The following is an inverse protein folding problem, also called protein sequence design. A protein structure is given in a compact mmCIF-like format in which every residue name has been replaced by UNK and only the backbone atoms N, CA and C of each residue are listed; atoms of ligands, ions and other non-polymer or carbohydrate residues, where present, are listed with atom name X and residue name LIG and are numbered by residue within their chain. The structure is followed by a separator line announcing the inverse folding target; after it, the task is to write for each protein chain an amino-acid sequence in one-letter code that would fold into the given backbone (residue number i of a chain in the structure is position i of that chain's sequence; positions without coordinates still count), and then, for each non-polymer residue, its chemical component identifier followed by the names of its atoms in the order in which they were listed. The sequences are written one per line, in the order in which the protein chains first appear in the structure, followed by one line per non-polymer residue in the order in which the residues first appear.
data_IF_757604720800
#
_entry.id   IF_757604720800
#
_cell.length_a   1.000
_cell.length_b   1.000
_cell.length_c   1.000
_cell.angle_alpha   90.00
_cell.angle_beta   90.00
_cell.angle_gamma   90.00
#
_symmetry.space_group_name_H-M   'P 1'
#
loop_
_entity.id
_entity.type
_entity.pdbx_description
1 polymer ?
#
# COMPACT_ATOMS: atom_id res chain seq x y z
N UNK A 1 15.12 16.54 -7.54
CA UNK A 1 13.68 15.40 -7.25
C UNK A 1 12.42 16.30 -7.23
N UNK A 2 11.12 15.52 -7.72
CA UNK A 2 10.05 16.08 -7.47
C UNK A 2 9.58 16.00 -6.00
N UNK A 3 8.39 16.67 -6.05
CA UNK A 3 7.87 17.07 -4.41
C UNK A 3 7.03 15.47 -4.21
N UNK A 4 6.93 14.54 -3.63
CA UNK A 4 5.94 14.16 -2.81
C UNK A 4 4.81 14.66 -3.25
N UNK A 5 3.87 13.59 -3.62
CA UNK A 5 2.13 13.88 -3.77
C UNK A 5 1.23 13.41 -2.67
N UNK A 6 0.57 14.24 -2.07
CA UNK A 6 -0.34 13.63 -1.31
C UNK A 6 -1.30 12.47 -2.16
N UNK A 7 -1.26 11.27 -1.54
CA UNK A 7 -1.92 10.07 -1.65
C UNK A 7 -2.82 9.24 -0.91
N UNK A 8 -4.10 8.90 -1.15
CA UNK A 8 -5.03 7.65 -0.30
C UNK A 8 -5.34 7.05 -1.40
N UNK A 9 -5.26 5.75 -0.97
CA UNK A 9 -5.67 4.00 -1.62
C UNK A 9 -5.37 3.36 -0.84
N UNK A 10 -6.71 2.32 -1.50
CA UNK A 10 -6.44 1.27 -0.81
C UNK A 10 -5.47 0.19 -1.90
N UNK A 11 -4.73 -0.98 -1.33
CA UNK A 11 -4.24 -1.52 -2.20
C UNK A 11 -4.85 -3.40 -2.16
N UNK A 12 -4.69 -4.05 -3.06
CA UNK A 12 -5.24 -4.94 -2.90
C UNK A 12 -4.51 -6.23 -3.78
N UNK A 13 -4.64 -7.50 -3.23
CA UNK A 13 -3.83 -8.58 -4.48
C UNK A 13 -4.59 -8.59 -5.19
N UNK A 14 -4.05 -9.13 -6.37
CA UNK A 14 -4.01 -9.16 -8.19
C UNK A 14 -4.05 -11.11 -8.29
N UNK A 15 -5.08 -11.70 -7.28
CA UNK A 15 -5.18 -13.77 -7.64
C UNK A 15 -5.25 -13.50 -9.60
N UNK A 16 -4.56 -14.99 -9.62
CA UNK A 16 -5.08 -15.42 -11.52
C UNK A 16 -6.10 -15.58 -11.65
N UNK A 17 -6.64 -15.23 -12.82
CA UNK A 17 -7.79 -15.33 -12.90
C UNK A 17 -9.03 -14.03 -13.06
N UNK A 18 -8.73 -13.18 -12.32
CA UNK A 18 -9.63 -12.17 -12.08
C UNK A 18 -10.56 -11.76 -13.42
N UNK A 19 -11.63 -11.59 -12.84
CA UNK A 19 -12.48 -11.16 -14.82
C UNK A 19 -11.75 -9.33 -14.97
N UNK A 20 -11.92 -8.96 -15.86
CA UNK A 20 -11.17 -7.47 -16.40
C UNK A 20 -12.57 -7.50 -16.92
N UNK A 21 -13.62 -6.18 -16.32
CA UNK A 21 -12.75 -5.14 -15.78
C UNK A 21 -12.77 -5.34 -14.52
N UNK A 22 -11.98 -4.98 -13.03
CA UNK A 22 -11.78 -5.22 -11.93
C UNK A 22 -13.00 -4.78 -11.36
N UNK A 23 -13.56 -5.42 -10.45
CA UNK A 23 -14.44 -4.92 -9.76
C UNK A 23 -14.41 -4.76 -8.10
N UNK A 24 -14.59 -3.91 -7.78
CA UNK A 24 -14.56 -4.07 -5.87
C UNK A 24 -15.14 -5.21 -5.01
N UNK A 25 -16.17 -6.10 -6.08
CA UNK A 25 -16.60 -6.89 -5.21
C UNK A 25 -15.56 -8.46 -5.54
N UNK A 26 -14.77 -8.75 -6.62
CA UNK A 26 -13.96 -9.53 -6.81
C UNK A 26 -12.77 -9.27 -5.72
N UNK A 27 -12.36 -7.83 -5.87
CA UNK A 27 -11.19 -7.86 -4.75
C UNK A 27 -11.21 -7.65 -3.51
N UNK A 28 -12.73 -7.38 -3.17
CA UNK A 28 -12.92 -7.90 -1.55
C UNK A 28 -12.87 -9.18 -0.83
N UNK A 29 -12.67 -10.35 -2.38
CA UNK A 29 -12.69 -11.82 -2.41
C UNK A 29 -11.47 -12.37 -2.41
N UNK A 30 -10.28 -11.21 -2.62
CA UNK A 30 -9.09 -11.82 -3.31
C UNK A 30 -8.61 -11.37 -1.71
N UNK A 31 -7.14 -12.38 -1.66
CA UNK A 31 -6.75 -12.07 -0.14
C UNK A 31 -5.15 -11.96 -0.41
N UNK A 32 -4.02 -11.22 0.45
CA UNK A 32 -2.72 -11.96 0.38
C UNK A 32 -1.89 -12.96 0.62
N UNK A 33 -0.97 -13.46 -0.27
CA UNK A 33 -0.19 -14.84 0.19
C UNK A 33 0.23 -15.40 1.54
N UNK A 34 0.22 -13.76 2.48
CA UNK A 34 0.75 -14.04 3.94
C UNK A 34 -0.27 -13.48 4.44
N UNK A 35 0.32 -14.01 5.95
CA UNK A 35 -0.83 -13.41 7.34
C UNK A 35 -0.64 -11.89 7.57
N UNK A 36 -1.70 -11.45 8.43
CA UNK A 36 -1.53 -10.54 9.35
C UNK A 36 -0.10 -10.23 9.93
N UNK A 37 0.05 -11.24 10.97
CA UNK A 37 0.86 -11.47 11.80
C UNK A 37 2.44 -11.11 10.95
N UNK A 38 2.47 -11.61 10.00
CA UNK A 38 4.15 -11.71 9.01
C UNK A 38 4.01 -9.96 8.64
N UNK A 39 2.77 -9.52 8.46
CA UNK A 39 2.73 -8.33 7.82
C UNK A 39 3.24 -7.25 8.82
N UNK A 40 2.18 -7.52 10.12
CA UNK A 40 3.25 -6.49 11.13
C UNK A 40 4.54 -6.88 11.29
N UNK A 41 5.20 -8.03 11.51
CA UNK A 41 6.55 -8.60 12.04
C UNK A 41 7.35 -7.51 11.11
N UNK A 42 6.94 -8.35 9.75
CA UNK A 42 7.77 -7.07 8.35
C UNK A 42 7.98 -5.52 8.56
N UNK A 43 7.06 -4.79 9.29
CA UNK A 43 7.01 -3.71 9.32
C UNK A 43 6.82 -2.89 10.83
N UNK A 44 7.47 -3.66 11.83
CA UNK A 44 7.73 -3.38 12.96
C UNK A 44 9.13 -3.41 12.46
N UNK A 45 10.36 -3.93 11.54
CA UNK A 45 11.35 -3.98 11.25
C UNK A 45 11.85 -2.39 10.58
N UNK A 46 10.66 -1.72 9.96
CA UNK A 46 11.00 -0.63 9.51
C UNK A 46 11.40 0.49 10.45
N UNK A 47 12.28 1.48 10.30
CA UNK A 47 12.79 2.17 11.35
C UNK A 47 11.96 3.45 11.08
N UNK A 48 11.76 3.89 12.13
CA UNK A 48 9.96 5.12 12.84
C UNK A 48 9.08 4.73 12.35
N UNK A 49 8.93 3.44 11.81
CA UNK A 49 7.31 2.33 11.92
C UNK A 49 6.96 2.29 13.36
N UNK A 50 5.49 2.89 13.35
CA UNK A 50 4.68 2.76 14.74
C UNK A 50 3.47 1.95 13.51
N UNK A 51 3.21 0.48 14.27
CA UNK A 51 2.11 -0.40 13.92
C UNK A 51 1.97 -1.04 15.32
N UNK A 52 0.36 -0.90 15.39
CA UNK A 52 -0.25 -1.86 16.08
C UNK A 52 -0.88 -2.87 16.44
N UNK A 53 -1.65 -3.39 16.90
CA UNK A 53 -2.12 -5.40 16.65
C UNK A 53 -3.11 -5.03 16.17
N UNK A 54 -3.63 -4.28 15.98
CA UNK A 54 -5.34 -3.96 15.61
C UNK A 54 -4.95 -3.33 13.90
N UNK A 55 -4.21 -3.32 13.43
CA UNK A 55 -3.32 -3.29 11.92
C UNK A 55 -3.15 -1.80 12.13
N UNK A 56 -3.07 -0.52 12.57
CA UNK A 56 -3.13 1.27 12.41
C UNK A 56 -1.59 1.05 12.30
N UNK A 57 -1.14 1.98 11.11
CA UNK A 57 0.39 1.97 10.98
C UNK A 57 0.50 3.55 11.12
N UNK A 58 1.37 4.12 11.01
CA UNK A 58 2.15 5.07 10.32
C UNK A 58 3.60 5.31 10.88
N UNK A 59 4.14 5.58 9.43
CA UNK A 59 5.52 5.46 9.05
C UNK A 59 6.08 6.34 8.46
N UNK A 60 7.08 7.36 9.12
CA UNK A 60 7.46 8.83 8.94
C UNK A 60 8.63 8.67 8.75
N UNK A 61 9.70 9.53 7.94
CA UNK A 61 11.24 9.98 7.59
C UNK A 61 11.33 11.08 6.85
N UNK A 62 12.57 11.20 6.56
CA UNK A 62 13.12 12.49 6.04
C UNK A 62 14.16 12.54 4.77
N UNK A 63 14.03 13.17 4.00
CA UNK A 63 15.27 12.78 3.02
C UNK A 63 15.48 14.32 2.90
N UNK A 64 16.63 14.57 2.98
CA UNK A 64 17.65 16.07 3.03
C UNK A 64 16.87 16.83 4.18
N UNK A 65 15.69 17.22 4.31
CA UNK A 65 15.23 18.55 4.68
C UNK A 65 13.72 18.52 5.10
N UNK A 66 13.15 17.13 4.30
CA UNK A 66 11.60 17.09 3.99
C UNK A 66 11.08 15.95 4.36
N UNK A 67 10.19 15.95 5.76
CA UNK A 67 9.73 14.99 6.50
C UNK A 67 8.60 14.60 5.32
N UNK A 68 8.89 13.45 5.87
CA UNK A 68 7.48 12.56 5.18
C UNK A 68 6.38 11.78 6.10
N UNK A 69 5.00 11.37 5.72
CA UNK A 69 4.92 10.31 6.69
C UNK A 69 3.79 9.37 6.13
N UNK A 70 3.55 8.41 5.54
CA UNK A 70 2.26 7.30 5.49
C UNK A 70 1.24 6.80 6.54
N UNK A 71 -0.04 7.31 7.09
CA UNK A 71 -0.70 6.49 7.48
C UNK A 71 -1.37 5.37 6.93
N UNK A 72 -1.74 4.38 7.76
CA UNK A 72 -2.12 3.40 7.51
C UNK A 72 -3.26 2.65 8.36
N UNK A 73 -4.14 1.32 8.07
CA UNK A 73 -4.92 0.27 8.08
C UNK A 73 -4.30 -0.84 7.21
N UNK A 74 -4.14 -1.82 7.85
CA UNK A 74 -4.67 -3.25 7.49
C UNK A 74 -5.46 -4.32 7.62
N UNK A 75 -6.62 -4.50 7.07
CA UNK A 75 -7.38 -5.45 7.33
C UNK A 75 -7.58 -6.83 6.78
N UNK A 76 -7.61 -7.63 7.88
CA UNK A 76 -7.79 -9.40 7.32
C UNK A 76 -8.78 -9.91 7.88
N UNK A 77 -9.41 -11.23 7.25
CA UNK A 77 -10.30 -11.54 7.37
C UNK A 77 -9.80 -13.12 7.47
N UNK A 78 -10.10 -13.64 8.65
CA UNK A 78 -9.73 -15.59 8.44
C UNK A 78 -7.92 -15.67 8.36
N UNK A 79 -7.42 -14.96 9.20
CA UNK A 79 -6.22 -14.85 9.14
C UNK A 79 -5.36 -14.79 8.05
N UNK A 80 -5.83 -14.22 6.81
CA UNK A 80 -5.07 -13.24 5.66
C UNK A 80 -5.65 -12.01 5.45
N UNK A 81 -4.54 -11.20 5.05
CA UNK A 81 -5.11 -10.11 4.78
C UNK A 81 -5.79 -9.73 3.59
N UNK A 82 -6.84 -8.79 3.55
CA UNK A 82 -7.73 -8.66 2.38
C UNK A 82 -7.28 -7.50 1.87
N UNK A 83 -6.92 -6.16 2.05
CA UNK A 83 -6.46 -5.09 1.75
C UNK A 83 -5.28 -4.22 2.52
N UNK A 84 -4.95 -3.48 1.91
CA UNK A 84 -4.33 -2.10 2.83
C UNK A 84 -4.63 -0.61 2.81
N UNK A 85 -5.35 -0.03 3.51
CA UNK A 85 -5.40 1.45 3.43
C UNK A 85 -4.24 2.32 3.75
N UNK A 86 -4.00 3.08 3.19
CA UNK A 86 -2.36 4.32 3.06
C UNK A 86 -2.85 5.64 2.41
N UNK A 87 -2.75 6.44 3.22
CA UNK A 87 -2.44 7.60 2.87
C UNK A 87 -0.94 8.54 3.12
N UNK A 88 -0.72 9.24 2.58
CA UNK A 88 0.36 10.32 3.05
C UNK A 88 1.24 10.44 1.61
N UNK A 89 2.13 11.51 1.41
CA UNK A 89 3.18 12.03 1.06
C UNK A 89 4.12 11.35 1.53
N UNK A 90 5.14 10.63 0.07
CA UNK A 90 6.64 10.14 0.65
C UNK A 90 7.00 10.15 -0.66
N UNK A 91 8.70 10.19 -0.62
CA UNK A 91 9.49 9.64 -1.79
C UNK A 91 9.25 8.49 -2.55
N UNK A 92 8.68 7.95 -3.82
CA UNK A 92 8.87 7.09 -4.42
C UNK A 92 9.29 5.28 -3.70
N UNK A 93 10.72 5.53 -3.13
CA UNK A 93 11.15 4.18 -2.94
C UNK A 93 10.82 4.27 -1.41
N UNK A 94 10.08 5.04 -0.91
CA UNK A 94 9.40 4.97 0.50
C UNK A 94 8.09 3.96 0.35
N UNK A 95 7.38 4.57 -1.01
CA UNK A 95 5.92 3.28 -1.18
C UNK A 95 6.63 2.15 -1.94
N UNK A 96 7.71 2.12 -2.21
CA UNK A 96 7.98 0.68 -3.26
C UNK A 96 8.55 -0.36 -1.78
N UNK A 97 9.32 0.57 -0.96
CA UNK A 97 9.98 -0.07 0.27
C UNK A 97 8.71 -1.02 1.24
N UNK A 98 7.73 -0.04 1.15
CA UNK A 98 6.59 -0.29 1.88
C UNK A 98 5.33 -1.41 1.84
N UNK A 99 5.71 -1.21 0.18
CA UNK A 99 4.96 -2.03 -0.95
C UNK A 99 5.44 -3.57 -1.24
N UNK A 100 6.88 -3.51 -0.60
CA UNK A 100 7.34 -4.94 -1.04
C UNK A 100 7.25 -6.11 0.25
N UNK A 101 6.75 -5.17 1.00
CA UNK A 101 6.38 -6.02 2.39
C UNK A 101 5.16 -6.67 2.03
N UNK A 102 4.20 -6.12 0.91
CA UNK A 102 3.11 -6.53 0.88
C UNK A 102 3.42 -7.77 -0.02
N UNK A 103 4.34 -8.28 -0.20
CA UNK A 103 4.77 -8.99 -1.40
C UNK A 103 5.49 -8.43 -3.48
N UNK A 104 4.95 -6.98 -3.44
CA UNK A 104 5.36 -6.20 -4.69
C UNK A 104 6.57 -6.34 -5.17
N UNK A 105 7.85 -6.82 -5.87
CA UNK A 105 6.65 -7.05 -7.03
C UNK A 105 6.72 -8.59 -7.88
N UNK A 106 6.83 -9.38 -6.91
CA UNK A 106 6.36 -10.29 -6.92
C UNK A 106 5.37 -11.20 -7.05
N UNK A 107 4.20 -10.85 -6.49
CA UNK A 107 2.67 -10.82 -6.73
C UNK A 107 2.49 -9.49 -7.34
N UNK A 108 1.39 -9.56 -8.03
CA UNK A 108 1.00 -8.43 -8.66
C UNK A 108 -0.33 -7.93 -7.57
N UNK A 109 0.00 -6.30 -7.39
CA UNK A 109 -0.97 -5.71 -6.64
C UNK A 109 -1.57 -4.61 -7.59
N UNK A 110 -2.63 -4.25 -6.69
CA UNK A 110 -3.59 -2.56 -8.15
C UNK A 110 -3.73 -1.70 -6.44
N UNK A 111 -3.88 -0.51 -6.80
CA UNK A 111 -4.35 0.39 -6.05
C UNK A 111 -5.84 0.84 -6.68
N UNK A 112 -6.40 1.19 -5.60
CA UNK A 112 -7.70 2.03 -5.68
C UNK A 112 -7.21 3.12 -5.30
N UNK A 113 -7.98 4.35 -5.91
CA UNK A 113 -7.47 5.71 -4.96
C UNK A 113 -9.33 5.76 -4.16
N UNK A 114 -9.08 5.94 -3.21
CA UNK A 114 -10.26 6.18 -2.17
C UNK A 114 -11.16 7.37 -2.57
N UNK A 115 -11.20 8.37 -3.51
CA UNK A 115 -11.93 9.01 -3.74
C UNK A 115 -11.72 9.37 -5.02
N UNK A 116 -11.70 8.56 -5.81
CA UNK A 116 -11.86 7.73 -7.40
C UNK A 116 -12.44 6.52 -7.65
N UNK A 117 -13.50 6.17 -7.97
CA UNK A 117 -14.02 4.73 -8.83
C UNK A 117 -12.76 4.18 -9.59
N UNK A 118 -11.89 4.20 -9.59
CA UNK A 118 -10.50 3.92 -10.73
C UNK A 118 -9.58 3.02 -9.94
N UNK A 119 -9.30 1.87 -10.39
CA UNK A 119 -8.21 0.68 -10.49
C UNK A 119 -7.40 1.60 -11.05
N UNK A 120 -5.72 1.34 -10.86
CA UNK A 120 -4.88 1.47 -11.27
C UNK A 120 -3.43 0.38 -11.04
N UNK A 121 -2.84 -0.12 -11.84
CA UNK A 121 -1.63 -0.77 -11.98
C UNK A 121 -0.61 -0.19 -10.66
N UNK A 122 -0.15 -0.90 -10.00
CA UNK A 122 0.85 -0.36 -9.14
C UNK A 122 2.62 0.67 -9.42
N UNK A 123 2.59 0.33 -10.83
CA UNK A 123 3.95 1.05 -11.43
C UNK A 123 3.02 2.54 -11.80
N UNK A 124 2.03 2.82 -12.08
CA UNK A 124 1.21 3.54 -12.81
C UNK A 124 0.68 4.66 -11.35
N UNK A 125 0.49 3.91 -10.34
CA UNK A 125 0.54 4.49 -9.14
C UNK A 125 1.84 5.22 -8.19
N UNK A 126 2.65 4.04 -8.56
CA UNK A 126 4.00 4.74 -8.00
C UNK A 126 4.54 6.04 -9.00
N UNK A 127 4.31 6.10 -10.21
CA UNK A 127 4.49 7.61 -10.83
C UNK A 127 3.62 8.47 -10.46
N UNK A 128 2.42 8.42 -9.85
CA UNK A 128 1.77 9.77 -9.82
C UNK A 128 2.44 10.06 -8.02
N UNK A 129 2.48 9.22 -7.64
CA UNK A 129 3.38 10.00 -5.96
C UNK A 129 4.38 10.66 -6.22
N UNK A 130 4.80 11.10 -7.54
CA UNK A 130 5.73 11.73 -7.97
C UNK A 130 5.22 13.20 -8.77
N UNK A 131 5.49 14.21 -8.33
CA UNK A 131 5.31 15.53 -8.98
C UNK A 131 5.40 15.65 -10.58
N UNK A 132 4.54 15.14 -10.95
CA UNK A 132 4.76 15.36 -12.83
C UNK A 132 5.58 17.22 -12.86
N UNK A 133 6.64 17.31 -13.51
CA UNK A 133 7.48 18.66 -13.61
C UNK A 133 6.53 19.18 -15.29
#
# INVERSE_FOLDING_TARGET
MSEPVQQHVHIYSLSNGMPQPLTASALQSSHFDFSFERAIAELELLPRMFIELDGSLVWCGEVETRRWQIDGMIYDRAGHVLRVELKGAAPRQAWEQLLSIFGWPKQPLVAQYVNQPRFVELEDFLVATVARR
#
